data_IF_834269426906
#
_entry.id   IF_834269426906
#
_cell.length_a   1.000
_cell.length_b   1.000
_cell.length_c   1.000
_cell.angle_alpha   90.00
_cell.angle_beta   90.00
_cell.angle_gamma   90.00
#
_symmetry.space_group_name_H-M   'P 1'
#
loop_
_entity.id
_entity.type
_entity.pdbx_description
1 polymer ?
#
# COMPACT_ATOMS: atom_id res chain seq x y z
N UNK A 1 0.93 -14.33 -6.71
CA UNK A 1 0.92 -12.71 -6.68
C UNK A 1 -0.65 -12.74 -5.82
N UNK A 2 -0.92 -12.12 -4.92
CA UNK A 2 -2.22 -12.30 -4.13
C UNK A 2 -2.94 -11.57 -4.27
N UNK A 3 -3.94 -12.12 -4.60
CA UNK A 3 -5.64 -11.21 -5.29
C UNK A 3 -5.32 -9.46 -4.90
N UNK A 4 -5.15 -9.33 -3.82
CA UNK A 4 -5.08 -8.11 -2.96
C UNK A 4 -4.07 -6.99 -3.74
N UNK A 5 -3.00 -7.46 -4.09
CA UNK A 5 -2.19 -6.97 -4.57
C UNK A 5 -2.50 -6.53 -6.09
N UNK A 6 -2.93 -7.79 -6.78
CA UNK A 6 -3.47 -7.71 -8.28
C UNK A 6 -5.06 -6.58 -8.33
N UNK A 7 -5.45 -6.47 -7.22
CA UNK A 7 -6.97 -5.47 -7.28
C UNK A 7 -6.42 -3.94 -6.91
N UNK A 8 -4.98 -3.75 -6.06
CA UNK A 8 -4.31 -2.94 -6.00
C UNK A 8 -3.80 -2.20 -7.52
N UNK A 9 -3.15 -3.19 -7.76
CA UNK A 9 -2.66 -2.64 -9.30
C UNK A 9 -3.84 -2.00 -10.17
N UNK A 10 -4.78 -3.11 -10.45
CA UNK A 10 -5.85 -2.48 -10.71
C UNK A 10 -6.73 -1.01 -10.27
N UNK A 11 -6.74 -1.30 -9.31
CA UNK A 11 -7.20 0.21 -8.67
C UNK A 11 -6.35 1.48 -9.37
N UNK A 12 -4.90 0.94 -8.78
CA UNK A 12 -4.02 1.97 -9.07
C UNK A 12 -3.44 2.78 -10.61
N UNK A 13 -4.00 1.50 -11.73
CA UNK A 13 -4.04 1.90 -12.89
C UNK A 13 -5.39 2.48 -13.61
N UNK A 14 -6.47 2.35 -12.75
CA UNK A 14 -7.76 2.49 -13.15
C UNK A 14 -7.53 4.00 -13.11
N UNK A 15 -7.90 4.64 -11.98
CA UNK A 15 -7.22 5.55 -11.84
C UNK A 15 -6.05 6.21 -12.32
N UNK A 16 -6.03 6.66 -12.93
CA UNK A 16 -5.52 7.23 -13.97
C UNK A 16 -4.43 8.68 -13.02
N UNK A 17 -3.55 8.36 -12.49
CA UNK A 17 -2.35 9.42 -11.74
C UNK A 17 -1.09 9.24 -12.56
N UNK A 18 -1.38 10.37 -13.57
CA UNK A 18 -0.36 10.73 -14.28
C UNK A 18 0.50 11.57 -13.42
N UNK A 19 1.67 10.67 -12.53
CA UNK A 19 2.21 11.36 -11.68
C UNK A 19 3.62 12.15 -12.92
N UNK A 20 2.59 13.35 -12.95
CA UNK A 20 4.19 14.25 -13.53
C UNK A 20 4.85 14.89 -12.65
N UNK A 21 6.20 14.08 -12.72
CA UNK A 21 7.23 15.25 -12.05
C UNK A 21 7.78 16.49 -12.15
N UNK A 22 7.97 17.14 -11.30
CA UNK A 22 8.43 18.64 -11.69
C UNK A 22 8.60 19.34 -13.26
N UNK A 23 9.96 18.27 -13.58
CA UNK A 23 9.99 18.26 -15.07
C UNK A 23 8.97 17.63 -16.11
N UNK A 24 7.65 17.53 -15.57
CA UNK A 24 6.85 17.57 -16.81
C UNK A 24 6.85 15.33 -17.18
N UNK A 25 7.74 14.91 -16.86
CA UNK A 25 7.73 13.32 -16.88
C UNK A 25 6.62 13.12 -16.86
N UNK A 26 5.63 12.21 -17.17
CA UNK A 26 4.52 11.38 -16.82
C UNK A 26 5.13 9.54 -16.31
N UNK A 27 4.91 9.35 -15.48
CA UNK A 27 5.83 8.04 -15.25
C UNK A 27 4.38 7.16 -15.87
N UNK A 28 4.98 6.27 -16.67
CA UNK A 28 3.96 4.95 -16.84
C UNK A 28 3.81 3.65 -15.81
N UNK A 29 2.79 3.72 -16.00
CA UNK A 29 2.37 2.78 -14.72
C UNK A 29 3.15 1.33 -14.30
N UNK A 30 4.11 0.85 -15.65
CA UNK A 30 4.58 0.34 -15.33
C UNK A 30 5.98 0.46 -14.55
N UNK A 31 6.56 1.54 -14.65
CA UNK A 31 7.96 1.94 -14.29
C UNK A 31 7.67 2.47 -12.52
N UNK A 32 6.20 2.51 -12.26
CA UNK A 32 5.21 2.36 -10.65
C UNK A 32 5.27 1.05 -10.02
N UNK A 33 5.27 0.18 -10.74
CA UNK A 33 4.67 -1.18 -10.14
C UNK A 33 5.58 -1.74 -9.26
N UNK A 34 7.02 -1.26 -9.19
CA UNK A 34 8.38 -1.97 -8.21
C UNK A 34 7.82 -1.27 -7.06
N UNK A 35 7.89 0.42 -6.66
CA UNK A 35 7.35 1.39 -6.30
C UNK A 35 6.26 1.16 -5.09
N UNK A 36 5.09 0.36 -5.84
CA UNK A 36 3.83 -0.08 -5.38
C UNK A 36 3.87 -1.18 -4.71
N UNK A 37 4.69 -2.41 -5.06
CA UNK A 37 5.04 -3.36 -4.58
C UNK A 37 5.42 -3.70 -2.84
N UNK A 38 6.40 -2.52 -3.35
CA UNK A 38 7.33 -1.91 -2.03
C UNK A 38 6.34 -1.89 -0.78
N UNK A 39 5.92 -0.32 -1.28
CA UNK A 39 4.48 0.01 -0.50
C UNK A 39 3.25 -1.14 0.17
N UNK A 40 3.15 -1.93 -0.43
CA UNK A 40 2.54 -2.82 -0.30
C UNK A 40 2.71 -3.65 0.90
N UNK A 41 4.00 -4.52 0.55
CA UNK A 41 4.97 -4.77 1.58
C UNK A 41 5.01 -4.26 3.09
N UNK A 42 5.21 -3.20 3.30
CA UNK A 42 5.97 -2.75 4.03
C UNK A 42 4.37 -1.93 5.11
N UNK A 43 3.34 -1.26 4.37
CA UNK A 43 2.13 -0.94 4.97
C UNK A 43 1.27 -2.16 5.87
N UNK A 44 0.72 -1.80 7.11
CA UNK A 44 0.31 -2.38 8.03
C UNK A 44 -1.03 -2.89 7.38
N UNK A 45 -1.05 -4.13 7.37
CA UNK A 45 -2.34 -4.58 6.63
C UNK A 45 -3.82 -4.85 7.56
N UNK A 46 -5.12 -4.13 7.22
CA UNK A 46 -5.99 -3.79 8.37
C UNK A 46 -6.50 -5.16 9.18
N UNK A 47 -6.60 -6.24 8.37
CA UNK A 47 -7.06 -7.62 8.91
C UNK A 47 -6.46 -8.24 10.03
N UNK A 48 -5.02 -8.43 9.72
CA UNK A 48 -3.87 -8.87 10.07
C UNK A 48 -3.05 -8.60 11.34
N UNK A 49 -3.41 -6.36 11.02
CA UNK A 49 -2.38 -5.80 12.46
C UNK A 49 -0.79 -5.84 12.14
N UNK A 50 -0.23 -6.45 11.09
CA UNK A 50 1.35 -6.97 10.69
C UNK A 50 1.58 -6.63 8.54
N UNK A 51 2.65 -6.36 8.99
CA UNK A 51 3.16 -6.17 7.61
C UNK A 51 3.44 -7.26 6.23
N UNK A 52 2.86 -7.21 5.71
CA UNK A 52 3.18 -8.50 4.44
C UNK A 52 4.49 -9.02 4.33
N UNK A 53 5.61 -8.06 4.43
CA UNK A 53 7.01 -8.67 4.64
C UNK A 53 7.30 -9.44 5.71
N UNK A 54 6.43 -9.19 7.49
CA UNK A 54 6.53 -9.64 8.66
C UNK A 54 5.92 -11.04 8.47
N UNK A 55 4.53 -11.09 8.03
CA UNK A 55 4.13 -12.49 7.66
C UNK A 55 4.80 -13.18 6.77
N UNK A 56 5.45 -13.20 6.15
CA UNK A 56 5.75 -13.29 4.53
C UNK A 56 7.85 -14.18 5.29
N UNK A 57 8.36 -13.19 5.87
CA UNK A 57 9.88 -13.35 5.53
C UNK A 57 10.34 -13.28 7.04
N UNK A 58 9.21 -12.63 8.37
CA UNK A 58 9.63 -12.84 9.70
C UNK A 58 10.15 -11.13 9.95
N UNK A 59 10.89 -10.22 9.11
CA UNK A 59 11.35 -9.00 9.15
C UNK A 59 10.83 -7.96 7.86
N UNK A 60 10.62 -6.75 8.09
CA UNK A 60 10.55 -5.61 7.79
C UNK A 60 11.37 -5.15 7.01
N UNK A 61 12.19 -4.72 5.80
CA UNK A 61 12.68 -4.17 4.83
C UNK A 61 12.58 -2.88 5.47
N UNK A 62 14.18 -2.51 5.71
CA UNK A 62 14.50 -0.78 6.52
C UNK A 62 14.26 -0.07 4.95
N UNK A 63 13.32 0.76 4.75
CA UNK A 63 13.57 1.71 3.84
C UNK A 63 14.26 3.03 4.14
N UNK A 64 14.60 4.05 2.81
CA UNK A 64 15.78 5.18 2.88
C UNK A 64 14.91 5.97 3.13
N UNK A 65 13.63 6.00 3.42
CA UNK A 65 12.60 6.49 4.16
C UNK A 65 12.53 7.17 5.84
N UNK A 66 12.99 5.77 6.44
CA UNK A 66 13.20 5.05 7.84
C UNK A 66 14.70 5.66 8.26
N UNK A 67 15.28 6.23 6.97
CA UNK A 67 16.87 6.54 7.46
C UNK A 67 16.65 7.75 7.26
N UNK A 68 15.89 8.31 6.74
CA UNK A 68 15.68 9.98 6.23
C UNK A 68 15.12 10.76 7.65
N UNK A 69 16.00 11.25 8.24
CA UNK A 69 16.37 11.42 9.66
C UNK A 69 15.13 12.63 9.57
N UNK A 70 13.90 12.78 10.11
CA UNK A 70 12.76 14.21 10.53
C UNK A 70 13.88 15.36 10.26
N UNK A 71 14.94 15.33 10.83
CA UNK A 71 15.83 16.75 11.23
C UNK A 71 16.89 16.93 10.43
N UNK A 72 16.99 15.81 9.30
CA UNK A 72 17.96 16.50 8.27
C UNK A 72 17.85 17.77 7.73
N UNK A 73 18.90 18.96 7.84
CA UNK A 73 18.93 20.21 7.53
C UNK A 73 18.61 20.15 5.72
N UNK A 74 17.83 20.38 5.25
CA UNK A 74 17.63 20.61 3.91
C UNK A 74 18.69 20.09 2.87
N UNK A 75 19.10 18.83 2.83
CA UNK A 75 20.64 18.57 1.90
C UNK A 75 20.43 19.32 0.65
N UNK A 76 19.50 18.87 -0.22
CA UNK A 76 19.23 19.40 -1.71
C UNK A 76 17.46 19.35 -1.32
N UNK A 77 17.43 20.23 -2.38
CA UNK A 77 15.85 20.44 -2.22
C UNK A 77 15.01 19.57 -3.25
N UNK A 78 15.74 18.58 -4.05
CA UNK A 78 14.81 17.85 -4.55
C UNK A 78 14.98 16.62 -3.76
N UNK A 79 15.54 16.30 -2.85
CA UNK A 79 15.15 14.98 -1.32
C UNK A 79 13.94 15.35 -0.66
N UNK A 80 13.82 16.73 -0.20
CA UNK A 80 13.06 17.34 -0.16
C UNK A 80 11.60 17.70 -0.59
N UNK A 81 11.84 17.68 -1.82
CA UNK A 81 10.28 17.30 -2.90
C UNK A 81 10.05 15.86 -2.53
N UNK A 82 10.80 14.84 -3.07
CA UNK A 82 11.00 13.81 -2.59
C UNK A 82 10.34 12.93 -1.71
N UNK A 83 10.89 13.69 -0.74
CA UNK A 83 9.84 12.66 0.69
C UNK A 83 8.11 13.65 0.93
N UNK A 84 8.13 14.67 0.16
CA UNK A 84 6.73 15.25 0.34
C UNK A 84 6.03 13.86 -0.69
N UNK A 85 6.67 13.66 -1.84
CA UNK A 85 5.79 12.89 -3.08
C UNK A 85 5.57 11.76 -2.04
N UNK A 86 6.71 10.98 -1.72
CA UNK A 86 6.70 9.64 -0.70
C UNK A 86 5.07 9.74 0.11
N UNK A 87 4.89 10.88 1.03
CA UNK A 87 4.36 10.94 2.06
C UNK A 87 3.11 10.97 1.66
N UNK A 88 2.57 11.47 0.30
CA UNK A 88 1.26 11.89 -0.40
C UNK A 88 0.87 9.99 -0.93
N UNK A 89 2.13 9.63 -1.55
CA UNK A 89 2.06 8.11 -2.25
C UNK A 89 2.01 7.73 -1.18
N UNK A 90 2.62 7.35 0.39
CA UNK A 90 2.34 6.49 1.30
C UNK A 90 0.95 6.47 1.80
N UNK A 91 0.37 8.10 1.81
CA UNK A 91 -0.79 8.44 2.42
C UNK A 91 -2.02 7.46 1.36
N UNK A 92 -2.25 8.15 -0.05
CA UNK A 92 -2.50 7.65 -1.12
C UNK A 92 -2.72 5.98 -0.80
N UNK A 93 -1.88 5.36 -1.06
CA UNK A 93 -1.59 3.64 -0.94
C UNK A 93 -2.45 3.11 0.27
N UNK A 94 -2.37 3.40 1.24
CA UNK A 94 -3.10 3.40 2.77
C UNK A 94 -4.47 3.35 2.34
N UNK A 95 -5.09 4.26 1.74
CA UNK A 95 -6.27 4.96 1.60
C UNK A 95 -7.09 3.90 0.71
N UNK A 96 -5.93 3.51 -0.51
CA UNK A 96 -6.39 2.59 -1.56
C UNK A 96 -6.87 0.94 -1.21
N UNK A 97 -5.83 0.53 -0.09
CA UNK A 97 -5.63 -0.40 0.62
C UNK A 97 -6.67 -0.88 1.34
N UNK A 98 -7.36 0.52 1.94
CA UNK A 98 -8.51 0.47 2.99
C UNK A 98 -9.99 0.04 2.33
N UNK A 99 -10.02 1.32 0.89
CA UNK A 99 -11.29 0.87 0.35
C UNK A 99 -11.01 -0.71 -0.56
N UNK A 100 -10.14 -1.04 -0.44
CA UNK A 100 -10.20 -2.74 -1.51
C UNK A 100 -10.33 -3.27 -0.22
N UNK A 101 -10.31 -3.56 1.00
CA UNK A 101 -10.62 -4.11 1.99
C UNK A 101 -12.11 -4.11 2.54
N UNK A 102 -12.29 -2.81 2.13
CA UNK A 102 -14.22 -2.22 2.54
C UNK A 102 -14.55 -2.69 1.34
N UNK A 103 -14.39 -2.82 0.24
CA UNK A 103 -14.83 -3.37 -0.76
C UNK A 103 -14.99 -5.15 -0.80
N UNK A 104 -13.61 -5.66 -0.51
CA UNK A 104 -14.12 -7.26 -0.42
C UNK A 104 -14.50 -7.73 0.53
N UNK A 105 -14.96 -7.42 1.85
CA UNK A 105 -15.47 -7.41 3.09
C UNK A 105 -16.95 -7.89 3.01
N UNK A 106 -17.74 -7.71 2.33
CA UNK A 106 -19.47 -7.84 1.95
C UNK A 106 -19.46 -8.77 1.28
N UNK A 107 -17.96 -9.32 0.26
CA UNK A 107 -18.53 -10.03 -0.79
C UNK A 107 -18.12 -11.37 -0.16
N UNK A 108 -17.05 -11.19 0.63
CA UNK A 108 -16.55 -12.57 1.79
C UNK A 108 -17.32 -12.78 2.66
N UNK A 109 -18.29 -11.63 3.25
CA UNK A 109 -19.42 -12.29 4.16
C UNK A 109 -20.93 -12.91 3.67
N UNK A 110 -21.29 -12.44 2.36
CA UNK A 110 -22.04 -13.41 1.69
C UNK A 110 -21.53 -14.78 1.40
N UNK A 111 -20.33 -15.24 1.07
CA UNK A 111 -19.37 -16.68 0.78
C UNK A 111 -19.61 -16.99 2.44
N UNK A 112 -19.52 -16.86 3.39
CA UNK A 112 -19.52 -17.32 4.75
C UNK A 112 -20.96 -17.48 5.70
N UNK A 113 -21.79 -18.80 5.21
CA UNK A 113 -22.23 -19.04 6.38
C UNK A 113 -21.72 -19.51 7.77
N UNK A 114 -22.10 -18.72 8.84
CA UNK A 114 -22.24 -18.60 10.28
C UNK A 114 -22.80 -20.27 10.16
N UNK A 115 -22.13 -21.05 11.10
CA UNK A 115 -22.77 -22.35 11.20
C UNK A 115 -23.74 -22.02 12.47
N UNK A 116 -24.96 -22.31 12.75
CA UNK A 116 -25.80 -22.76 13.67
C UNK A 116 -25.51 -23.45 14.62
N UNK A 117 -24.61 -23.59 15.65
CA UNK A 117 -24.15 -24.67 16.58
C UNK A 117 -25.14 -24.32 17.79
N UNK A 118 -26.32 -25.30 17.73
CA UNK A 118 -26.89 -25.45 19.11
C UNK A 118 -25.74 -26.69 19.93
N UNK A 119 -24.97 -25.74 21.17
CA UNK A 119 -24.84 -27.13 22.19
C UNK A 119 -25.66 -27.35 22.85
N UNK A 120 -26.48 -28.30 23.14
CA UNK A 120 -26.39 -29.13 24.51
C UNK A 120 -28.38 -29.57 24.37
N UNK A 121 -28.34 -30.49 24.14
CA UNK A 121 -30.37 -30.62 25.10
C UNK A 121 -29.94 -30.97 26.46
#
# INVERSE_FOLDING_TARGET
MIQTSEDMIRIFCAYGLEFKDSNGFTHDWCTLIPALELAYKTSVHSSTGQTPSVLEKGWNPRLPADTLRKYLIDIHPTASIFNIILDKVKHHANQSMNDAFDYAKPKGDKSHKVPDFKVGD
#
